data_IF_107486367476
#
_entry.id   IF_107486367476
#
_cell.length_a   1.000
_cell.length_b   1.000
_cell.length_c   1.000
_cell.angle_alpha   90.00
_cell.angle_beta   90.00
_cell.angle_gamma   90.00
#
_symmetry.space_group_name_H-M   'P 1'
#
loop_
_entity.id
_entity.type
_entity.pdbx_description
1 polymer ?
#
# COMPACT_ATOMS: atom_id res chain seq x y z
N UNK A 1 -58.37 -82.80 -12.30
CA UNK A 1 -57.13 -81.38 -11.44
C UNK A 1 -55.56 -81.66 -11.79
N UNK A 2 -55.10 -81.72 -13.18
CA UNK A 2 -54.49 -80.77 -13.60
C UNK A 2 -53.37 -80.18 -13.28
N UNK A 3 -51.94 -80.81 -13.51
CA UNK A 3 -50.84 -80.24 -14.26
C UNK A 3 -49.57 -79.86 -13.49
N UNK A 4 -48.57 -80.76 -13.52
CA UNK A 4 -47.79 -81.11 -14.19
C UNK A 4 -46.48 -79.65 -13.68
N UNK A 5 -45.47 -80.50 -13.35
CA UNK A 5 -43.58 -80.36 -13.56
C UNK A 5 -43.76 -79.99 -14.78
N UNK A 6 -43.01 -78.81 -15.51
CA UNK A 6 -42.44 -78.73 -16.43
C UNK A 6 -41.05 -77.64 -16.53
N UNK A 7 -40.42 -77.82 -16.58
CA UNK A 7 -38.92 -77.46 -16.96
C UNK A 7 -39.21 -76.17 -18.06
N UNK A 8 -37.96 -75.31 -18.00
CA UNK A 8 -36.98 -75.37 -18.94
C UNK A 8 -37.03 -73.75 -20.20
N UNK A 9 -36.51 -72.69 -20.46
CA UNK A 9 -35.68 -71.80 -21.06
C UNK A 9 -36.50 -70.76 -21.60
N UNK A 10 -36.30 -69.59 -21.16
CA UNK A 10 -35.77 -68.22 -21.27
C UNK A 10 -35.18 -67.87 -20.41
N UNK A 11 -33.70 -66.71 -20.17
CA UNK A 11 -33.09 -66.23 -21.02
C UNK A 11 -31.65 -66.63 -20.34
N UNK A 12 -30.87 -67.31 -21.52
CA UNK A 12 -29.32 -66.72 -21.37
C UNK A 12 -29.36 -66.11 -22.18
N UNK A 13 -28.35 -64.95 -22.71
CA UNK A 13 -27.78 -64.42 -22.99
C UNK A 13 -28.15 -62.26 -22.20
N UNK A 14 -27.36 -61.60 -21.92
CA UNK A 14 -26.44 -61.01 -22.46
C UNK A 14 -25.29 -61.16 -21.68
N UNK A 15 -24.51 -62.32 -21.77
CA UNK A 15 -22.75 -61.69 -21.90
C UNK A 15 -22.08 -60.35 -22.18
N UNK A 16 -21.24 -59.74 -21.85
CA UNK A 16 -20.66 -58.33 -22.66
C UNK A 16 -21.22 -57.28 -22.63
N UNK A 17 -21.32 -56.44 -21.63
CA UNK A 17 -20.86 -54.77 -22.04
C UNK A 17 -20.49 -54.25 -20.19
N UNK A 18 -19.78 -53.11 -20.00
CA UNK A 18 -19.58 -52.65 -18.66
C UNK A 18 -18.35 -53.07 -18.32
N UNK A 19 -17.06 -53.45 -19.01
CA UNK A 19 -15.73 -52.96 -18.91
C UNK A 19 -15.42 -51.79 -19.18
N UNK A 20 -16.03 -50.81 -18.97
CA UNK A 20 -15.64 -49.30 -19.33
C UNK A 20 -16.08 -48.15 -18.47
N UNK A 21 -15.69 -48.37 -17.40
CA UNK A 21 -15.85 -46.95 -16.25
C UNK A 21 -15.04 -47.08 -15.10
N UNK A 22 -14.39 -45.68 -14.92
CA UNK A 22 -13.27 -45.39 -14.30
C UNK A 22 -11.97 -45.30 -14.75
N UNK A 23 -11.89 -44.98 -15.98
CA UNK A 23 -10.64 -43.54 -15.60
C UNK A 23 -11.56 -41.98 -15.89
N UNK A 24 -12.40 -41.59 -15.41
CA UNK A 24 -13.03 -40.01 -15.18
C UNK A 24 -11.46 -39.92 -14.01
N UNK A 25 -9.96 -39.79 -14.58
CA UNK A 25 -9.73 -38.99 -13.20
C UNK A 25 -9.97 -37.74 -13.08
N UNK A 26 -9.98 -37.46 -12.18
CA UNK A 26 -10.51 -36.03 -11.47
C UNK A 26 -9.35 -34.81 -11.43
N UNK A 27 -9.30 -35.04 -12.94
CA UNK A 27 -8.55 -33.47 -13.51
C UNK A 27 -8.86 -31.73 -12.83
N UNK A 28 -8.76 -32.13 -11.29
CA UNK A 28 -8.84 -31.13 -10.90
C UNK A 28 -7.45 -29.88 -11.51
N UNK A 29 -8.07 -28.87 -12.21
CA UNK A 29 -6.98 -27.61 -12.46
C UNK A 29 -6.55 -27.57 -11.39
N UNK A 30 -5.33 -27.42 -11.24
CA UNK A 30 -4.37 -26.75 -10.13
C UNK A 30 -5.08 -24.83 -10.50
N UNK A 31 -5.48 -24.74 -9.47
CA UNK A 31 -6.07 -23.50 -9.97
C UNK A 31 -4.78 -22.60 -9.56
N UNK A 32 -4.21 -22.09 -10.27
CA UNK A 32 -3.05 -21.07 -9.57
C UNK A 32 -3.81 -19.93 -8.60
N UNK A 33 -3.57 -19.62 -7.24
CA UNK A 33 -4.05 -19.11 -6.42
C UNK A 33 -3.27 -17.87 -6.67
N UNK A 34 -3.76 -16.49 -6.34
CA UNK A 34 -3.14 -15.23 -7.07
C UNK A 34 -3.46 -14.44 -6.06
N UNK A 35 -2.21 -13.62 -4.58
CA UNK A 35 -2.93 -13.15 -3.78
C UNK A 35 -2.15 -11.52 -4.00
N UNK A 36 -3.11 -10.78 -3.32
CA UNK A 36 -2.24 -9.22 -3.15
C UNK A 36 -2.28 -8.85 -2.03
N UNK A 37 -1.22 -7.96 -1.07
CA UNK A 37 -1.03 -7.74 0.08
C UNK A 37 -0.45 -6.43 -0.10
N UNK A 38 -0.54 -5.56 1.03
CA UNK A 38 -0.54 -4.35 1.31
C UNK A 38 0.58 -4.22 2.67
N UNK A 39 1.99 -3.64 2.19
CA UNK A 39 3.05 -3.42 3.41
C UNK A 39 2.63 -1.96 3.84
N UNK A 40 2.09 -1.41 4.97
CA UNK A 40 2.33 -0.17 5.50
C UNK A 40 3.80 0.08 6.38
N UNK A 41 4.77 1.03 5.78
CA UNK A 41 6.12 1.51 6.07
C UNK A 41 5.15 2.53 6.98
N UNK A 42 5.71 2.93 8.09
CA UNK A 42 6.13 4.33 8.86
C UNK A 42 7.41 5.00 8.52
N UNK A 43 6.95 6.63 8.48
CA UNK A 43 7.97 7.27 7.69
C UNK A 43 8.05 8.31 8.74
N UNK A 44 8.95 8.81 9.77
CA UNK A 44 8.68 9.22 11.17
C UNK A 44 9.45 10.42 10.84
N UNK A 45 10.31 10.50 9.67
CA UNK A 45 11.37 11.64 9.90
C UNK A 45 11.89 11.74 8.35
N UNK A 46 12.37 12.65 8.02
CA UNK A 46 13.32 12.84 6.75
C UNK A 46 14.00 11.60 6.65
N UNK A 47 14.31 11.09 5.27
CA UNK A 47 14.92 9.52 4.76
C UNK A 47 15.34 10.31 3.53
N UNK A 48 16.92 9.70 3.07
CA UNK A 48 16.77 9.98 1.97
C UNK A 48 16.32 8.69 1.15
N UNK A 49 16.29 9.12 -0.29
CA UNK A 49 15.17 8.15 -1.04
C UNK A 49 16.00 6.68 -1.15
N UNK A 50 17.41 6.82 -0.95
CA UNK A 50 18.35 5.28 -1.22
C UNK A 50 17.71 4.37 -0.10
N UNK A 51 17.62 5.47 1.66
CA UNK A 51 17.62 4.10 2.41
C UNK A 51 15.77 4.38 2.68
N UNK A 52 14.80 4.97 2.04
CA UNK A 52 13.99 4.57 1.69
C UNK A 52 12.72 3.37 0.84
N UNK A 53 13.81 3.33 -0.42
CA UNK A 53 14.14 2.10 -1.36
C UNK A 53 14.47 1.14 -0.04
N UNK A 54 14.99 1.17 0.31
CA UNK A 54 16.56 0.11 0.85
C UNK A 54 15.40 -0.52 1.49
N UNK A 55 14.73 0.55 2.81
CA UNK A 55 13.81 -0.78 3.62
C UNK A 55 12.56 -1.12 3.20
N UNK A 56 12.14 -0.35 2.37
CA UNK A 56 10.54 -1.36 1.22
C UNK A 56 10.75 -2.09 0.54
N UNK A 57 12.19 -2.56 0.62
CA UNK A 57 12.90 -3.68 -0.58
C UNK A 57 12.95 -5.01 0.68
N UNK A 58 13.79 -4.26 1.93
CA UNK A 58 13.71 -5.42 2.95
C UNK A 58 12.32 -6.25 3.31
N UNK A 59 11.54 -5.07 3.67
CA UNK A 59 10.20 -5.67 4.09
C UNK A 59 9.54 -6.32 3.12
N UNK A 60 9.66 -5.92 1.75
CA UNK A 60 9.21 -6.95 0.86
C UNK A 60 9.98 -8.10 0.64
N UNK A 61 11.10 -8.41 0.86
CA UNK A 61 11.87 -9.54 0.53
C UNK A 61 11.48 -10.54 1.62
N UNK A 62 11.37 -9.59 2.55
CA UNK A 62 10.71 -11.01 3.92
C UNK A 62 9.06 -10.96 3.97
N UNK A 63 8.52 -10.17 3.75
CA UNK A 63 7.09 -10.99 3.17
C UNK A 63 6.85 -11.95 1.96
N UNK A 64 7.64 -11.25 0.94
CA UNK A 64 7.61 -12.28 0.02
C UNK A 64 7.88 -13.84 0.39
N UNK A 65 9.05 -13.88 1.03
CA UNK A 65 9.38 -14.98 1.46
C UNK A 65 8.46 -15.88 2.71
N UNK A 66 8.01 -15.19 3.52
CA UNK A 66 7.30 -15.93 4.81
C UNK A 66 5.53 -16.10 3.72
N UNK A 67 5.36 -15.45 2.42
CA UNK A 67 3.92 -15.69 1.62
C UNK A 67 3.83 -16.71 1.47
N UNK A 68 5.21 -17.04 0.26
CA UNK A 68 5.55 -18.31 -0.59
C UNK A 68 5.79 -19.33 0.51
N UNK A 69 6.05 -19.35 1.61
CA UNK A 69 6.77 -19.88 2.90
C UNK A 69 5.04 -20.84 3.37
N UNK A 70 4.15 -20.04 3.36
CA UNK A 70 3.39 -20.06 4.27
C UNK A 70 2.09 -20.40 3.56
N UNK A 71 1.74 -20.04 2.74
CA UNK A 71 1.05 -21.07 1.62
C UNK A 71 1.47 -21.17 0.39
N UNK A 72 1.65 -22.96 0.09
CA UNK A 72 2.30 -23.40 -0.93
C UNK A 72 1.57 -23.57 -2.33
N UNK A 73 0.14 -23.11 -2.24
CA UNK A 73 -0.46 -23.20 -3.69
C UNK A 73 -0.51 -22.06 -3.90
N UNK A 74 -0.11 -21.02 -3.41
CA UNK A 74 0.36 -19.95 -3.99
C UNK A 74 0.96 -19.49 -5.07
N UNK A 75 1.02 -19.29 -6.07
CA UNK A 75 1.83 -19.16 -7.60
C UNK A 75 2.46 -17.72 -8.23
N UNK A 76 1.41 -17.01 -7.72
CA UNK A 76 2.09 -15.48 -7.88
C UNK A 76 1.25 -14.36 -6.32
N UNK A 77 2.42 -13.56 -6.49
CA UNK A 77 2.43 -12.81 -5.26
C UNK A 77 2.45 -11.16 -5.64
N UNK A 78 1.15 -10.31 -5.45
CA UNK A 78 1.49 -8.77 -5.70
C UNK A 78 1.48 -8.36 -4.33
N UNK A 79 2.80 -7.61 -4.35
CA UNK A 79 3.22 -6.60 -3.21
C UNK A 79 2.73 -4.94 -3.23
N UNK A 80 2.20 -4.24 -2.30
CA UNK A 80 2.27 -2.96 -2.41
C UNK A 80 3.26 -2.41 -1.31
N UNK A 81 3.92 -1.81 -1.30
CA UNK A 81 4.40 -0.78 0.19
C UNK A 81 3.85 0.79 -0.16
N UNK A 82 3.71 1.07 0.99
CA UNK A 82 2.92 1.91 0.74
C UNK A 82 3.57 3.07 2.18
N UNK A 83 4.29 3.61 2.09
CA UNK A 83 4.92 5.07 2.97
C UNK A 83 3.38 5.46 3.97
N UNK A 84 3.10 5.18 5.02
CA UNK A 84 2.75 5.66 6.67
C UNK A 84 3.30 6.87 6.50
N UNK A 85 2.93 8.61 6.43
CA UNK A 85 3.47 9.98 6.96
C UNK A 85 2.27 10.83 7.51
N UNK A 86 1.93 10.47 8.98
CA UNK A 86 1.22 11.16 9.31
C UNK A 86 -0.31 11.23 8.93
N UNK A 87 -0.49 9.71 9.09
CA UNK A 87 -1.98 8.99 8.31
C UNK A 87 -1.90 9.66 6.57
N UNK A 88 -1.01 9.78 5.89
CA UNK A 88 -1.08 9.97 4.04
C UNK A 88 0.01 9.18 4.10
N UNK A 89 -0.72 7.73 3.09
CA UNK A 89 -0.42 6.34 2.60
C UNK A 89 0.00 6.83 0.63
N UNK A 90 0.98 6.74 0.69
CA UNK A 90 1.98 7.11 -0.26
C UNK A 90 2.54 5.71 -0.58
N UNK A 91 2.47 5.43 -2.11
CA UNK A 91 2.70 4.23 -2.80
C UNK A 91 4.17 4.42 -2.66
N UNK A 92 4.99 3.52 -2.49
CA UNK A 92 6.74 3.41 -2.14
C UNK A 92 7.37 2.77 -3.92
N UNK A 93 6.47 1.47 -3.55
CA UNK A 93 7.17 0.31 -4.85
C UNK A 93 5.90 -0.30 -4.42
N UNK A 94 5.92 -1.24 -5.93
CA UNK A 94 5.11 -2.95 -6.21
C UNK A 94 6.13 -3.76 -6.45
N UNK A 95 5.43 -4.96 -6.46
CA UNK A 95 6.10 -5.66 -6.74
C UNK A 95 4.85 -6.88 -7.31
N UNK A 96 5.42 -7.62 -8.05
CA UNK A 96 4.31 -8.79 -8.67
C UNK A 96 5.63 -9.79 -9.32
N UNK A 97 5.23 -11.02 -8.16
CA UNK A 97 6.28 -12.26 -8.45
C UNK A 97 5.58 -13.21 -8.43
N UNK A 98 6.10 -14.66 -9.06
CA UNK A 98 5.58 -16.01 -9.29
C UNK A 98 6.73 -16.55 -8.20
N UNK A 99 6.11 -17.61 -7.93
CA UNK A 99 7.07 -18.88 -6.65
C UNK A 99 8.46 -19.28 -7.88
N UNK A 100 8.09 -19.71 -8.90
CA UNK A 100 9.01 -19.27 -9.73
C UNK A 100 10.54 -18.77 -10.18
N UNK A 101 9.64 -17.45 -10.16
CA UNK A 101 10.63 -16.16 -10.29
C UNK A 101 11.43 -15.68 -8.81
N UNK A 102 10.87 -16.02 -8.01
CA UNK A 102 11.32 -15.81 -6.90
C UNK A 102 12.75 -17.20 -6.42
N UNK A 103 12.41 -18.21 -6.68
CA UNK A 103 13.15 -19.30 -6.00
C UNK A 103 14.38 -18.97 -7.50
N UNK A 104 14.36 -19.04 -8.43
CA UNK A 104 14.87 -18.80 -9.47
C UNK A 104 16.02 -17.36 -8.97
N UNK A 105 15.39 -16.18 -8.69
CA UNK A 105 15.88 -15.17 -8.11
C UNK A 105 15.28 -14.35 -7.21
N UNK A 106 15.85 -14.36 -6.19
CA UNK A 106 15.20 -13.86 -4.77
C UNK A 106 15.80 -12.65 -4.51
N UNK A 107 15.74 -11.52 -5.34
CA UNK A 107 16.46 -10.75 -5.62
C UNK A 107 15.21 -9.50 -5.67
N UNK A 108 14.86 -8.64 -4.95
CA UNK A 108 13.29 -8.36 -4.91
C UNK A 108 13.31 -6.75 -5.81
N UNK A 109 14.78 -6.03 -6.48
CA UNK A 109 14.87 -5.10 -7.82
C UNK A 109 14.38 -5.61 -8.68
N UNK A 110 15.12 -7.10 -9.20
CA UNK A 110 14.38 -7.72 -10.18
C UNK A 110 13.23 -7.49 -10.94
N UNK A 111 12.23 -7.36 -9.91
CA UNK A 111 10.90 -7.63 -9.98
C UNK A 111 9.87 -6.03 -9.48
N UNK A 112 10.64 -5.14 -8.90
CA UNK A 112 10.03 -3.99 -8.19
C UNK A 112 10.15 -3.10 -9.48
N UNK A 113 8.40 -1.98 -9.72
CA UNK A 113 8.53 -0.87 -9.68
C UNK A 113 8.23 -0.03 -8.80
N UNK A 114 8.99 0.90 -8.94
CA UNK A 114 9.31 2.15 -7.97
C UNK A 114 8.47 3.69 -8.45
N UNK A 115 7.63 4.06 -7.21
CA UNK A 115 7.16 5.34 -7.78
C UNK A 115 7.94 6.68 -7.16
N UNK A 116 8.88 6.95 -8.14
CA UNK A 116 9.85 8.13 -8.31
C UNK A 116 9.03 9.46 -7.48
N UNK A 117 7.82 9.43 -7.85
CA UNK A 117 6.79 10.83 -7.49
C UNK A 117 6.73 10.51 -5.81
N UNK A 118 6.28 9.64 -5.55
CA UNK A 118 6.04 9.47 -4.07
C UNK A 118 7.08 9.85 -2.98
N UNK A 119 8.32 9.96 -3.32
CA UNK A 119 9.38 10.25 -2.43
C UNK A 119 9.33 12.12 -2.32
N UNK A 120 8.52 12.69 -3.37
CA UNK A 120 8.55 14.34 -3.31
C UNK A 120 7.50 14.58 -2.44
N UNK A 121 6.25 13.43 -2.58
CA UNK A 121 5.07 13.80 -1.63
C UNK A 121 5.07 13.31 -0.57
N UNK A 122 5.97 12.19 -0.05
CA UNK A 122 6.80 11.73 1.90
C UNK A 122 7.08 13.13 1.91
N UNK A 123 8.55 14.04 1.76
CA UNK A 123 8.96 15.41 2.05
C UNK A 123 8.19 16.88 2.17
N UNK A 124 7.08 16.24 1.69
CA UNK A 124 6.32 18.26 1.89
C UNK A 124 6.05 18.37 2.96
N UNK A 125 5.75 17.41 3.85
CA UNK A 125 5.11 17.79 5.32
C UNK A 125 5.97 18.00 6.34
N UNK A 126 7.36 18.30 6.04
CA UNK A 126 8.60 19.35 7.27
C UNK A 126 7.93 20.62 7.10
N UNK A 127 7.53 21.22 5.97
CA UNK A 127 7.49 22.69 5.83
C UNK A 127 6.51 23.27 6.55
N UNK A 128 5.41 22.19 7.26
CA UNK A 128 4.43 23.09 7.36
C UNK A 128 4.36 22.82 8.89
N UNK A 129 5.30 22.50 9.41
CA UNK A 129 5.28 22.15 11.38
C UNK A 129 6.40 23.19 11.72
N UNK A 130 7.20 23.79 10.71
CA UNK A 130 8.12 24.81 11.67
C UNK A 130 7.66 26.28 11.75
N UNK A 131 6.34 26.71 11.44
CA UNK A 131 6.12 27.84 11.39
C UNK A 131 4.91 28.39 12.96
N UNK A 132 4.33 27.38 13.66
CA UNK A 132 3.53 27.91 14.53
C UNK A 132 4.26 27.61 15.82
N UNK A 133 5.51 28.29 15.87
CA UNK A 133 5.71 28.85 17.16
C UNK A 133 6.53 29.75 17.51
N UNK A 134 5.52 31.00 17.10
CA UNK A 134 6.34 32.59 17.50
C UNK A 134 5.59 32.67 18.81
N UNK A 135 6.77 33.57 19.58
CA UNK A 135 7.03 33.48 21.08
C UNK A 135 5.82 34.67 20.99
N UNK A 136 4.76 34.00 22.17
CA UNK A 136 4.17 35.33 22.87
C UNK A 136 4.57 35.20 24.01
N UNK A 137 5.49 36.68 24.35
CA UNK A 137 6.17 37.22 25.39
C UNK A 137 6.60 38.66 25.09
N UNK A 138 5.77 40.19 25.16
CA UNK A 138 6.09 40.54 25.50
C UNK A 138 4.89 41.86 25.36
N UNK A 139 3.91 41.80 26.40
CA UNK A 139 3.58 43.18 26.04
C UNK A 139 3.30 43.54 27.09
N UNK A 140 4.27 44.87 27.25
CA UNK A 140 4.47 45.94 28.69
C UNK A 140 4.48 46.96 27.95
N UNK A 141 3.20 47.55 28.65
CA UNK A 141 2.91 49.13 27.74
C UNK A 141 3.53 50.27 27.84
N UNK A 142 4.36 50.83 26.64
CA UNK A 142 4.77 52.05 26.54
C UNK A 142 4.42 52.41 24.75
N UNK A 143 4.20 52.32 24.02
CA UNK A 143 4.09 52.41 22.62
C UNK A 143 2.66 52.76 21.76
N UNK A 144 2.62 53.95 22.20
CA UNK A 144 1.36 54.90 21.61
C UNK A 144 1.97 55.67 20.68
N UNK A 145 3.19 56.15 20.56
CA UNK A 145 3.43 57.93 19.62
C UNK A 145 4.13 56.96 18.63
N UNK A 146 5.23 56.31 18.41
CA UNK A 146 5.73 55.85 17.38
C UNK A 146 5.54 55.08 16.67
N UNK A 147 4.29 53.97 16.58
CA UNK A 147 4.03 53.57 16.19
C UNK A 147 2.61 53.52 15.01
N UNK A 148 2.55 55.23 15.64
CA UNK A 148 1.56 55.69 14.43
C UNK A 148 2.13 56.10 13.18
N UNK A 149 3.51 56.75 13.41
CA UNK A 149 4.48 57.62 12.45
C UNK A 149 4.89 56.74 11.40
N UNK A 150 5.79 55.14 12.09
CA UNK A 150 5.68 54.00 10.81
C UNK A 150 4.76 53.90 10.27
N UNK A 151 3.15 53.10 10.34
CA UNK A 151 2.37 52.77 9.82
C UNK A 151 2.24 54.04 8.00
N UNK A 152 2.50 55.21 8.44
CA UNK A 152 2.28 56.04 7.43
C UNK A 152 3.30 55.92 6.60
N UNK A 153 4.58 55.83 6.83
CA UNK A 153 6.22 56.19 6.10
C UNK A 153 5.48 54.24 5.42
N UNK A 154 5.49 52.99 5.93
CA UNK A 154 4.88 51.78 5.47
C UNK A 154 4.06 51.89 4.59
N UNK A 155 3.04 53.00 4.20
CA UNK A 155 2.21 53.06 3.43
C UNK A 155 2.17 53.54 2.21
N UNK A 156 3.50 54.82 2.05
CA UNK A 156 3.75 55.18 0.91
C UNK A 156 4.65 54.50 0.25
N UNK A 157 5.55 53.93 0.98
CA UNK A 157 6.57 52.96 0.13
C UNK A 157 5.78 51.27 -0.21
N UNK A 158 4.48 51.47 -0.14
CA UNK A 158 3.90 50.24 -0.71
C UNK A 158 4.39 48.87 -0.28
N UNK A 159 4.63 48.97 1.30
CA UNK A 159 5.45 48.05 1.94
C UNK A 159 4.58 47.38 2.69
N UNK A 160 3.00 48.01 3.35
CA UNK A 160 2.08 47.18 3.55
C UNK A 160 1.14 46.42 3.02
N UNK A 161 0.65 44.86 2.85
CA UNK A 161 0.08 44.24 1.98
C UNK A 161 -0.88 43.94 3.10
N UNK A 162 -2.06 43.70 3.05
CA UNK A 162 -3.20 43.36 3.58
C UNK A 162 -2.71 41.95 5.14
N UNK A 163 -1.63 41.54 5.24
CA UNK A 163 -1.22 40.79 6.28
C UNK A 163 -0.57 41.80 7.16
N UNK A 164 0.17 42.92 7.20
CA UNK A 164 0.51 43.69 7.88
C UNK A 164 -0.74 44.59 8.69
N UNK A 165 -1.49 44.56 8.30
CA UNK A 165 -3.16 45.46 8.79
C UNK A 165 -3.56 44.21 9.80
N UNK A 166 -3.31 43.30 9.52
CA UNK A 166 -4.04 42.01 10.40
C UNK A 166 -3.41 41.74 11.73
N UNK A 167 -2.05 41.93 11.70
CA UNK A 167 -1.32 41.57 12.84
C UNK A 167 -1.35 43.32 13.88
N UNK A 168 -2.22 44.33 13.21
CA UNK A 168 -2.23 45.21 14.14
C UNK A 168 -3.68 45.51 14.39
N UNK A 169 -4.47 44.79 14.41
CA UNK A 169 -6.26 44.70 14.48
C UNK A 169 -5.95 43.15 15.93
N UNK A 170 -4.81 42.54 15.84
CA UNK A 170 -4.89 41.24 16.47
C UNK A 170 -4.42 41.80 18.30
N UNK A 171 -3.62 43.33 18.26
CA UNK A 171 -3.08 43.67 19.37
C UNK A 171 -4.07 45.07 20.06
N UNK A 172 -5.25 45.19 19.51
CA UNK A 172 -6.41 46.08 19.85
C UNK A 172 -7.34 45.58 20.90
N UNK A 173 -7.40 44.58 21.85
CA UNK A 173 -8.30 43.74 22.74
C UNK A 173 -7.19 43.96 24.07
#
# INVERSE_FOLDING_TARGET
MSQKTFTHRFWMAIAVSFMFSFLSGNYQPAQAEDERIVIDMPVDRQVDHSELVAQAESLLGEAISRQFSQNPDLSTLQVDVVGDRNGEMIPILTVTVSRAQWQANPQVSAWSRYYRASYALLQRHEAAETVAVAPARAADGNTDIQDRFWIDEAFDSGRLTGAAAQDYLSDLD
#
